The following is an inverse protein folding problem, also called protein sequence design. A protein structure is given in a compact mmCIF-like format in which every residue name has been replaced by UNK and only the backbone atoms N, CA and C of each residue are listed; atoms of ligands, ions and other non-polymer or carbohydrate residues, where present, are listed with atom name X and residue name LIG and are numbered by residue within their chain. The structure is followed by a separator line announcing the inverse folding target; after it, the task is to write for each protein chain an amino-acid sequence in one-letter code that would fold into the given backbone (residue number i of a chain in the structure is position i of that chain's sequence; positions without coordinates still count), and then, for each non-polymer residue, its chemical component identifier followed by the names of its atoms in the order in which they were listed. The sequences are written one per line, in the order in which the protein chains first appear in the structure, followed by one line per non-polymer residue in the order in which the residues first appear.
data_IF_935641839769
#
_entry.id   IF_935641839769
#
_cell.length_a   1.000
_cell.length_b   1.000
_cell.length_c   1.000
_cell.angle_alpha   90.00
_cell.angle_beta   90.00
_cell.angle_gamma   90.00
#
_symmetry.space_group_name_H-M   'P 1'
#
loop_
_entity.id
_entity.type
_entity.pdbx_description
1 polymer ?
#
# COMPACT_ATOMS: atom_id res chain seq x y z
N UNK A 1 -3.81 -23.01 9.40
CA UNK A 1 -4.22 -24.28 8.39
C UNK A 1 -4.27 -25.56 9.94
N UNK A 2 -3.07 -25.67 11.16
CA UNK A 2 -3.29 -26.23 12.39
C UNK A 2 -4.45 -26.50 13.01
N UNK A 3 -5.04 -24.60 13.06
CA UNK A 3 -6.08 -24.49 14.14
C UNK A 3 -7.97 -24.98 13.04
N UNK A 4 -7.69 -24.47 11.84
CA UNK A 4 -8.68 -25.13 11.53
C UNK A 4 -8.90 -25.95 10.61
N UNK A 5 -8.21 -27.10 10.57
CA UNK A 5 -7.95 -28.66 9.68
C UNK A 5 -7.74 -28.13 8.21
N UNK A 6 -7.46 -27.16 7.64
CA UNK A 6 -7.62 -26.93 6.35
C UNK A 6 -6.25 -26.57 5.54
N UNK A 7 -6.34 -26.54 4.70
CA UNK A 7 -4.77 -26.55 3.02
C UNK A 7 -5.50 -25.80 2.79
N UNK A 8 -4.70 -24.29 2.65
CA UNK A 8 -4.64 -23.32 1.56
C UNK A 8 -3.62 -23.61 0.67
N UNK A 9 -3.60 -22.80 -0.67
CA UNK A 9 -2.70 -23.21 -1.70
C UNK A 9 -1.98 -21.44 -1.80
N UNK A 10 -0.99 -22.19 -1.41
CA UNK A 10 -0.02 -20.82 -1.22
C UNK A 10 0.59 -20.17 -2.31
N UNK A 11 0.55 -21.13 -3.52
CA UNK A 11 0.92 -20.62 -4.83
C UNK A 11 -0.13 -19.33 -5.43
N UNK A 12 -1.41 -19.77 -5.11
CA UNK A 12 -2.56 -18.70 -5.13
C UNK A 12 -2.63 -17.21 -3.75
N UNK A 13 -1.78 -17.33 -3.03
CA UNK A 13 -1.72 -16.60 -2.21
C UNK A 13 -0.48 -15.48 -2.19
N UNK A 14 0.52 -16.46 -2.98
CA UNK A 14 1.15 -15.85 -3.55
C UNK A 14 1.28 -14.81 -4.92
N UNK A 15 0.79 -15.73 -5.76
CA UNK A 15 0.37 -15.15 -7.10
C UNK A 15 -0.71 -13.80 -6.95
N UNK A 16 -2.01 -14.21 -5.83
CA UNK A 16 -2.21 -13.40 -5.47
C UNK A 16 -1.87 -11.61 -5.15
N UNK A 17 -0.82 -11.73 -3.80
CA UNK A 17 -0.33 -11.18 -3.63
C UNK A 17 0.53 -9.99 -4.21
N UNK A 18 1.61 -10.79 -5.33
CA UNK A 18 2.16 -9.78 -6.31
C UNK A 18 1.46 -9.15 -7.29
N UNK A 19 -0.22 -10.25 -7.65
CA UNK A 19 -0.36 -9.67 -9.07
C UNK A 19 -1.46 -8.78 -8.68
N UNK A 20 -2.41 -8.86 -7.50
CA UNK A 20 -3.92 -7.92 -6.98
C UNK A 20 -3.54 -6.76 -8.12
N UNK A 21 -2.66 -5.71 -7.56
CA UNK A 21 -2.05 -4.01 -8.04
C UNK A 21 -1.10 -3.97 -8.89
N UNK A 22 -0.68 -4.80 -9.55
CA UNK A 22 0.11 -4.84 -11.03
C UNK A 22 -0.12 -4.05 -11.75
N UNK A 23 -1.46 -3.59 -12.67
CA UNK A 23 -1.85 -2.56 -13.02
C UNK A 23 -2.00 -0.99 -12.75
N UNK A 24 -1.75 -0.92 -11.31
CA UNK A 24 -2.19 0.46 -10.78
C UNK A 24 -1.55 1.66 -11.63
N UNK A 25 -0.42 1.50 -11.73
CA UNK A 25 0.97 2.23 -12.56
C UNK A 25 -0.47 2.85 -13.93
N UNK A 26 -0.79 1.81 -14.85
CA UNK A 26 -1.19 2.26 -15.52
C UNK A 26 -2.55 3.16 -15.69
N UNK A 27 -2.75 3.25 -14.40
CA UNK A 27 -3.64 4.79 -14.61
C UNK A 27 -3.24 6.06 -13.80
N UNK A 28 -1.85 6.23 -13.79
CA UNK A 28 -1.16 7.24 -13.40
C UNK A 28 -0.42 7.62 -14.85
N UNK A 29 -0.25 9.07 -14.53
CA UNK A 29 0.89 9.75 -15.34
C UNK A 29 1.48 10.98 -14.83
N UNK A 30 2.77 10.99 -15.23
CA UNK A 30 3.57 11.66 -14.33
C UNK A 30 3.63 13.13 -15.60
N UNK A 31 3.18 14.31 -14.57
CA UNK A 31 2.96 15.70 -14.82
C UNK A 31 3.55 16.29 -13.50
N UNK A 32 4.86 17.25 -14.32
CA UNK A 32 4.83 18.15 -13.73
C UNK A 32 6.62 17.77 -12.48
N UNK A 33 6.64 16.39 -12.69
CA UNK A 33 7.31 15.71 -11.83
C UNK A 33 6.80 14.91 -10.60
N UNK A 34 5.22 15.12 -10.67
CA UNK A 34 4.78 13.91 -9.49
C UNK A 34 3.68 12.96 -10.49
N UNK A 35 3.05 12.06 -10.12
CA UNK A 35 2.11 11.05 -10.43
C UNK A 35 0.76 11.79 -10.08
N UNK A 36 -0.13 11.59 -11.32
CA UNK A 36 -1.48 12.11 -11.32
C UNK A 36 -2.24 10.66 -11.87
N UNK A 37 -3.77 10.99 -11.61
CA UNK A 37 -4.34 10.11 -12.43
C UNK A 37 -4.38 10.84 -13.60
N UNK A 38 -4.58 9.18 -14.77
CA UNK A 38 -5.08 9.38 -16.17
C UNK A 38 -6.45 10.16 -16.25
N UNK A 39 -6.30 11.64 -17.17
CA UNK A 39 -7.99 11.83 -17.15
C UNK A 39 -9.21 11.69 -18.22
N UNK A 40 -8.28 11.19 -19.27
CA UNK A 40 -9.24 10.21 -20.02
C UNK A 40 -9.01 8.98 -20.17
N UNK A 41 -8.77 8.02 -19.77
CA UNK A 41 -8.69 6.61 -18.95
C UNK A 41 -9.99 6.14 -17.78
N UNK A 42 -10.37 5.76 -18.11
CA UNK A 42 -11.75 5.68 -17.37
C UNK A 42 -11.32 3.59 -16.83
N UNK A 43 -10.88 3.32 -16.93
CA UNK A 43 -10.47 2.05 -16.50
C UNK A 43 -9.72 1.54 -15.16
N UNK A 44 -10.28 0.94 -14.45
CA UNK A 44 -9.62 0.86 -13.21
C UNK A 44 -9.15 -0.22 -13.27
N UNK A 45 -7.91 -0.48 -12.39
CA UNK A 45 -6.76 -1.35 -12.11
C UNK A 45 -7.15 -2.86 -12.50
N UNK A 46 -8.02 -3.18 -11.81
CA UNK A 46 -8.49 -4.54 -11.89
C UNK A 46 -9.05 -5.35 -13.22
N UNK A 47 -10.15 -4.02 -13.79
CA UNK A 47 -10.13 -4.55 -14.89
C UNK A 47 -8.99 -4.81 -16.23
N UNK A 48 -8.06 -3.72 -16.33
CA UNK A 48 -6.71 -3.93 -16.85
C UNK A 48 -5.68 -4.96 -16.37
N UNK A 49 -6.20 -5.74 -15.30
CA UNK A 49 -5.33 -6.86 -14.49
C UNK A 49 -5.91 -7.89 -15.29
N UNK A 50 -7.28 -8.08 -15.28
CA UNK A 50 -8.63 -9.44 -15.36
C UNK A 50 -7.80 -9.14 -16.98
N UNK A 51 -8.11 -8.32 -17.67
CA UNK A 51 -7.68 -8.62 -19.05
C UNK A 51 -6.53 -8.90 -19.61
N UNK A 52 -5.61 -8.63 -19.24
CA UNK A 52 -3.98 -8.61 -19.27
C UNK A 52 -3.70 -10.38 -18.94
N UNK A 53 -4.38 -10.71 -17.80
CA UNK A 53 -3.98 -11.89 -17.43
C UNK A 53 -4.84 -12.93 -18.30
N UNK A 54 -6.13 -12.76 -18.63
CA UNK A 54 -7.08 -13.35 -19.32
C UNK A 54 -6.26 -13.89 -20.16
N UNK A 55 -5.83 -12.58 -21.41
CA UNK A 55 -4.83 -12.54 -22.66
C UNK A 55 -4.08 -13.78 -22.60
N UNK A 56 -3.34 -13.60 -21.27
CA UNK A 56 -2.16 -14.29 -21.03
C UNK A 56 -1.67 -16.05 -20.58
N UNK A 57 -3.62 -16.43 -20.80
CA UNK A 57 -3.68 -17.61 -20.08
C UNK A 57 -3.27 -17.74 -18.84
N UNK A 58 -3.55 -16.99 -17.90
CA UNK A 58 -3.19 -17.31 -16.63
C UNK A 58 -4.27 -18.13 -16.03
N UNK A 59 -3.98 -18.80 -14.94
CA UNK A 59 -5.04 -20.55 -14.45
C UNK A 59 -6.40 -19.05 -13.72
N UNK A 60 -7.45 -19.62 -13.97
CA UNK A 60 -8.67 -18.69 -13.65
C UNK A 60 -8.96 -18.80 -11.93
N UNK A 61 -8.03 -19.29 -11.51
CA UNK A 61 -8.19 -19.37 -9.87
C UNK A 61 -7.55 -17.99 -9.57
N UNK A 62 -6.34 -17.84 -10.50
CA UNK A 62 -5.37 -16.50 -10.18
C UNK A 62 -5.89 -15.16 -10.42
N UNK A 63 -7.06 -15.39 -11.79
CA UNK A 63 -7.59 -14.24 -12.12
C UNK A 63 -9.03 -13.78 -11.28
N UNK A 64 -9.11 -14.90 -10.66
CA UNK A 64 -10.46 -14.55 -9.65
C UNK A 64 -9.99 -13.90 -8.45
N UNK A 65 -8.71 -14.51 -7.92
CA UNK A 65 -7.97 -14.16 -6.67
C UNK A 65 -7.89 -12.84 -7.09
N UNK A 66 -7.46 -11.65 -8.14
CA UNK A 66 -7.22 -10.59 -8.38
C UNK A 66 -8.32 -9.68 -8.63
N UNK A 67 -9.11 -10.33 -9.08
CA UNK A 67 -10.48 -9.71 -9.86
C UNK A 67 -11.35 -9.34 -8.81
N UNK A 68 -10.84 -10.51 -7.26
CA UNK A 68 -11.81 -10.20 -5.94
C UNK A 68 -11.18 -8.95 -5.08
N UNK A 69 -10.29 -8.93 -5.02
CA UNK A 69 -9.44 -8.62 -3.67
C UNK A 69 -9.89 -6.92 -3.12
N UNK A 70 -10.44 -6.32 -3.74
CA UNK A 70 -11.30 -5.16 -2.93
C UNK A 70 -12.77 -5.77 -2.30
N UNK A 71 -12.97 -7.09 -2.10
CA UNK A 71 -13.90 -7.39 -2.05
C UNK A 71 -15.32 -6.90 -2.36
N UNK A 72 -16.03 -6.67 -1.62
CA UNK A 72 -17.23 -6.07 -2.30
C UNK A 72 -17.50 -4.61 -2.91
N UNK A 73 -16.40 -4.15 -2.70
CA UNK A 73 -16.24 -2.86 -3.97
C UNK A 73 -14.89 -3.47 -5.28
N UNK A 74 -15.51 -4.99 -5.05
CA UNK A 74 -14.62 -5.24 -6.55
C UNK A 74 -15.79 -5.82 -7.52
N UNK A 75 -15.22 -6.07 -8.55
CA UNK A 75 -16.40 -6.35 -9.83
C UNK A 75 -16.43 -8.08 -9.55
N UNK A 76 -16.39 -8.69 -8.42
CA UNK A 76 -17.31 -9.90 -7.84
C UNK A 76 -16.43 -9.80 -6.49
N UNK A 77 -17.54 -10.88 -5.95
CA UNK A 77 -16.71 -10.52 -4.21
C UNK A 77 -15.85 -11.84 -4.15
N UNK A 78 -15.10 -12.03 -3.23
CA UNK A 78 -14.32 -13.32 -3.03
C UNK A 78 -15.12 -14.53 -2.59
N UNK A 79 -15.00 -15.10 -3.32
CA UNK A 79 -15.35 -16.65 -3.35
C UNK A 79 -14.77 -18.32 -3.02
N UNK A 80 -13.45 -17.80 -2.42
CA UNK A 80 -12.17 -18.76 -1.91
C UNK A 80 -11.97 -17.90 -0.43
N UNK A 81 -10.81 -18.98 0.62
CA UNK A 81 -10.48 -18.00 1.59
C UNK A 81 -9.53 -17.53 1.04
N UNK A 82 -8.32 -17.78 0.11
CA UNK A 82 -7.49 -17.31 -0.26
C UNK A 82 -7.65 -16.03 -0.71
N UNK A 83 -8.81 -15.75 -1.59
CA UNK A 83 -9.51 -14.21 -2.07
C UNK A 83 -9.71 -13.76 -0.63
N UNK A 84 -10.08 -14.19 0.60
CA UNK A 84 -10.66 -13.62 1.76
C UNK A 84 -9.05 -13.07 1.96
N UNK A 85 -8.33 -13.69 2.36
CA UNK A 85 -6.78 -13.27 2.98
C UNK A 85 -6.23 -12.58 2.34
N UNK A 86 -6.60 -13.01 0.35
CA UNK A 86 -5.49 -11.20 0.30
C UNK A 86 -6.43 -9.94 0.12
N UNK A 87 -7.53 -9.85 -0.12
CA UNK A 87 -8.94 -9.01 0.48
C UNK A 87 -7.99 -8.28 1.83
N UNK A 88 -8.10 -8.86 3.22
CA UNK A 88 -7.76 -8.74 4.27
C UNK A 88 -6.35 -8.21 4.34
N UNK A 89 -5.07 -8.93 3.98
CA UNK A 89 -4.11 -8.31 3.81
C UNK A 89 -3.88 -6.96 3.46
N UNK A 90 -4.16 -6.95 2.24
CA UNK A 90 -4.33 -5.67 1.37
C UNK A 90 -4.36 -4.53 2.26
N UNK A 91 -5.79 -4.82 2.72
CA UNK A 91 -6.48 -3.75 3.51
C UNK A 91 -5.95 -3.50 5.29
N UNK A 92 -5.42 -4.68 5.77
CA UNK A 92 -4.62 -4.05 7.25
C UNK A 92 -3.31 -3.44 6.68
N UNK A 93 -2.50 -4.00 5.32
CA UNK A 93 -1.37 -3.13 4.89
C UNK A 93 -1.40 -1.55 4.51
N UNK A 94 -2.91 -1.41 4.09
CA UNK A 94 -3.03 0.01 3.92
C UNK A 94 -3.95 0.43 5.40
N UNK A 95 -4.18 0.39 6.46
CA UNK A 95 -4.35 0.33 7.74
C UNK A 95 -3.45 0.84 7.90
N UNK A 96 -2.04 -0.24 8.17
CA UNK A 96 -1.07 -0.21 8.88
C UNK A 96 -0.54 1.42 7.97
N UNK A 97 -0.02 1.27 6.79
CA UNK A 97 0.81 2.63 6.34
C UNK A 97 -0.20 4.22 6.74
N UNK A 98 -1.58 4.13 6.80
CA UNK A 98 -2.54 5.06 6.90
C UNK A 98 -1.88 5.29 8.78
N UNK A 99 -1.84 4.60 9.41
CA UNK A 99 -1.13 5.07 10.57
C UNK A 99 0.04 5.64 10.93
N UNK A 100 1.15 5.16 10.09
CA UNK A 100 2.07 5.62 9.52
C UNK A 100 2.58 6.97 9.19
N UNK A 101 1.36 7.62 8.78
CA UNK A 101 0.86 8.95 8.57
C UNK A 101 0.57 9.78 9.19
N UNK A 102 -0.27 9.49 10.05
CA UNK A 102 -1.43 10.14 11.01
C UNK A 102 -0.20 10.70 12.04
N UNK A 103 0.89 9.80 12.31
CA UNK A 103 1.59 9.53 13.40
C UNK A 103 2.58 10.65 13.14
N UNK A 104 3.35 10.34 11.50
CA UNK A 104 4.14 11.73 11.01
C UNK A 104 3.74 13.11 10.88
N UNK A 105 2.40 13.16 10.54
CA UNK A 105 1.41 14.32 10.46
C UNK A 105 1.98 14.77 11.98
N UNK A 106 1.52 14.01 13.02
CA UNK A 106 1.61 14.62 14.40
C UNK A 106 2.98 15.12 14.94
N UNK A 107 3.57 13.97 14.51
CA UNK A 107 5.34 14.49 14.89
C UNK A 107 5.63 16.15 14.00
N UNK A 108 5.32 16.35 12.79
CA UNK A 108 5.27 17.10 12.10
C UNK A 108 5.01 18.53 12.69
N UNK A 109 3.64 18.79 13.07
CA UNK A 109 2.79 19.39 13.89
C UNK A 109 4.01 19.91 14.98
N UNK A 110 4.21 18.43 16.10
CA UNK A 110 4.60 18.49 17.48
C UNK A 110 6.48 19.44 17.19
N UNK A 111 7.04 18.94 16.34
CA UNK A 111 8.23 19.60 15.42
C UNK A 111 8.04 21.03 14.93
N UNK A 112 7.28 22.02 14.69
CA UNK A 112 6.90 22.84 13.56
C UNK A 112 7.67 22.88 12.20
N UNK A 113 7.57 21.29 11.43
CA UNK A 113 8.08 20.99 10.29
C UNK A 113 6.67 20.73 9.26
N UNK A 114 7.15 21.25 8.06
CA UNK A 114 6.23 20.41 7.33
C UNK A 114 6.25 18.83 6.91
N UNK A 115 5.01 18.53 6.76
CA UNK A 115 5.26 17.17 6.55
C UNK A 115 5.91 16.02 5.51
N UNK A 116 5.23 17.33 4.40
CA UNK A 116 5.70 17.12 2.94
C UNK A 116 7.50 17.03 3.12
N UNK A 117 8.24 17.71 3.72
CA UNK A 117 9.25 17.73 3.96
C UNK A 117 10.00 16.49 4.71
N UNK A 118 9.25 16.15 5.41
CA UNK A 118 9.72 14.83 6.19
C UNK A 118 9.22 13.28 5.80
N UNK A 119 8.40 12.97 4.64
CA UNK A 119 8.15 12.04 4.10
C UNK A 119 9.71 12.19 2.37
N UNK A 120 10.09 13.18 2.16
CA UNK A 120 11.19 13.14 1.52
C UNK A 120 12.67 12.50 2.31
N UNK A 121 12.65 12.29 3.55
CA UNK A 121 13.82 11.63 4.52
C UNK A 121 13.24 10.42 4.77
N UNK A 122 12.09 10.10 5.46
CA UNK A 122 12.05 8.98 6.27
C UNK A 122 10.51 8.23 6.13
N UNK A 123 10.36 7.24 5.80
CA UNK A 123 8.81 6.42 5.43
C UNK A 123 8.39 6.81 6.95
N UNK A 124 7.08 7.71 6.63
CA UNK A 124 6.45 7.45 8.14
C UNK A 124 6.01 6.07 9.15
N UNK A 125 6.61 5.02 8.47
CA UNK A 125 6.02 3.72 9.59
C UNK A 125 7.83 3.83 10.09
N UNK A 126 9.07 4.11 9.29
CA UNK A 126 9.93 3.77 9.84
C UNK A 126 10.38 5.52 11.00
N UNK A 127 9.79 6.21 10.93
CA UNK A 127 9.77 7.72 11.87
C UNK A 127 8.93 6.87 13.19
N UNK A 128 8.15 6.20 13.07
CA UNK A 128 7.52 5.97 14.43
C UNK A 128 8.51 4.71 14.89
N UNK A 129 9.11 4.13 14.03
CA UNK A 129 9.89 3.02 14.88
C UNK A 129 10.98 3.69 15.37
N UNK A 130 11.22 4.90 14.72
CA UNK A 130 12.90 5.65 15.33
C UNK A 130 11.96 6.27 16.70
N UNK A 131 10.89 6.67 16.53
CA UNK A 131 10.36 8.02 18.17
C UNK A 131 10.03 6.51 19.15
N UNK A 132 9.96 5.23 18.80
CA UNK A 132 9.61 4.66 19.76
C UNK A 132 11.06 3.74 20.76
N UNK A 133 12.23 3.87 19.52
CA UNK A 133 13.48 3.79 19.57
C UNK A 133 14.30 4.64 20.99
N UNK A 134 14.09 5.84 20.36
CA UNK A 134 15.05 7.22 20.32
C UNK A 134 14.98 7.81 21.15
N UNK A 135 12.98 7.76 21.50
CA UNK A 135 12.79 9.11 22.45
C UNK A 135 12.37 10.29 21.20
N UNK A 136 11.77 11.25 21.61
CA UNK A 136 11.65 12.58 21.09
C UNK A 136 12.50 13.50 20.39
N UNK A 137 13.38 13.52 21.35
CA UNK A 137 14.11 14.83 21.24
C UNK A 137 15.24 14.30 20.04
N UNK A 138 16.05 13.03 20.06
CA UNK A 138 16.63 12.62 19.59
C UNK A 138 16.00 12.21 17.90
N UNK A 139 14.87 12.12 17.46
CA UNK A 139 14.08 12.37 16.41
C UNK A 139 14.09 14.04 15.77
N UNK A 140 13.77 14.40 17.02
CA UNK A 140 13.91 16.14 16.45
C UNK A 140 15.15 16.22 15.50
N UNK A 141 16.04 16.38 16.59
CA UNK A 141 17.35 16.57 16.09
C UNK A 141 17.91 15.93 14.55
N UNK A 142 17.73 14.58 14.68
CA UNK A 142 17.41 13.62 13.39
C UNK A 142 16.88 14.86 12.10
N UNK A 143 15.31 14.97 12.55
CA UNK A 143 14.50 15.21 11.59
C UNK A 143 15.25 17.31 10.99
N UNK A 144 16.03 17.26 12.22
CA UNK A 144 16.28 18.96 11.90
C UNK A 144 17.77 18.85 11.03
N UNK A 145 18.74 18.00 11.41
CA UNK A 145 19.57 17.71 10.92
C UNK A 145 19.77 17.44 9.07
N UNK A 146 18.43 16.52 9.01
CA UNK A 146 18.01 16.19 7.83
C UNK A 146 17.70 17.11 6.89
N UNK A 147 17.33 17.94 7.92
CA UNK A 147 16.12 19.39 6.92
C UNK A 147 17.31 20.67 6.79
N UNK A 148 18.28 20.10 7.51
CA UNK A 148 19.22 21.34 7.82
C UNK A 148 18.72 22.96 8.47
N UNK A 149 17.54 22.40 9.01
CA UNK A 149 17.04 23.79 9.78
C UNK A 149 18.17 23.59 10.92
N UNK A 150 18.95 24.95 10.88
CA UNK A 150 19.10 25.32 11.52
C UNK A 150 18.50 25.82 13.16
N UNK A 151 18.86 25.19 14.30
CA UNK A 151 18.53 25.89 15.74
C UNK A 151 18.46 27.34 15.50
N UNK A 152 17.63 28.40 15.47
CA UNK A 152 17.85 29.65 16.24
C UNK A 152 17.58 29.50 17.71
#
# INVERSE_FOLDING_TARGET
EETYGIELNRDLLISGGILHDLMKPQNYQLKDGKFDHLSDFHLDHLTLGIAELYRRDFPLEVIKVVASHHGDHGPVSPDSIEAWLIHHADNVDAAINDIGIRICQARAREFGIDDSQIYKIVNPLKLYEMRKKLGKDKVKEFLKEKLEIKDE
#
